data_IF_326399295559
#
_entry.id   IF_326399295559
#
_cell.length_a   1.000
_cell.length_b   1.000
_cell.length_c   1.000
_cell.angle_alpha   90.00
_cell.angle_beta   90.00
_cell.angle_gamma   90.00
#
_symmetry.space_group_name_H-M   'P 1'
#
loop_
_entity.id
_entity.type
_entity.pdbx_description
1 polymer ?
#
# COMPACT_ATOMS: atom_id res chain seq x y z
N UNK A 1 12.28 3.57 6.29
CA UNK A 1 12.79 2.62 5.33
C UNK A 1 12.77 3.09 3.82
N UNK A 2 13.28 3.22 2.90
CA UNK A 2 13.25 3.30 1.64
C UNK A 2 12.52 2.94 0.30
N UNK A 3 12.04 3.41 -0.68
CA UNK A 3 10.99 3.03 -1.20
C UNK A 3 11.60 2.34 -2.13
N UNK A 4 12.70 2.50 -2.66
CA UNK A 4 13.72 1.56 -3.35
C UNK A 4 13.81 0.63 -2.43
N UNK A 5 14.19 0.40 -1.49
CA UNK A 5 14.62 -0.95 -0.64
C UNK A 5 13.41 -2.48 -0.59
N UNK A 6 11.94 -1.53 -0.66
CA UNK A 6 11.36 -2.80 -0.72
C UNK A 6 11.08 -3.90 -1.83
N UNK A 7 10.52 -5.37 -1.31
CA UNK A 7 10.38 -6.33 -2.30
C UNK A 7 9.13 -5.42 -3.01
N UNK A 8 9.03 -5.02 -3.74
CA UNK A 8 7.72 -4.82 -4.78
C UNK A 8 8.00 -4.36 -5.99
N UNK A 9 7.26 -4.68 -7.14
CA UNK A 9 7.40 -4.22 -8.55
C UNK A 9 7.97 -2.56 -8.80
N UNK A 10 9.08 -2.82 -9.78
CA UNK A 10 9.65 -1.49 -9.80
C UNK A 10 8.94 -0.60 -10.75
N UNK A 11 7.54 -0.74 -10.84
CA UNK A 11 6.19 0.20 -11.77
C UNK A 11 5.92 1.24 -10.53
N UNK A 12 5.72 0.17 -9.62
CA UNK A 12 5.19 0.59 -8.48
C UNK A 12 5.83 1.68 -7.20
N UNK A 13 7.39 1.42 -7.73
CA UNK A 13 8.19 2.08 -6.47
C UNK A 13 8.41 3.68 -7.40
N UNK A 14 8.18 3.38 -8.72
CA UNK A 14 8.41 4.52 -10.03
C UNK A 14 7.56 5.78 -9.37
N UNK A 15 6.04 5.42 -9.71
CA UNK A 15 4.85 5.75 -9.31
C UNK A 15 5.04 6.59 -7.71
N UNK A 16 5.23 5.77 -6.52
CA UNK A 16 5.53 6.24 -5.52
C UNK A 16 6.53 7.33 -5.67
N UNK A 17 8.06 7.68 -5.67
CA UNK A 17 9.05 8.16 -5.72
C UNK A 17 8.33 9.75 -6.42
N UNK A 18 7.53 9.17 -8.23
CA UNK A 18 6.68 10.48 -8.60
C UNK A 18 5.71 11.34 -7.65
N UNK A 19 5.31 10.34 -7.07
CA UNK A 19 4.09 11.10 -6.19
C UNK A 19 4.85 11.50 -4.56
N UNK A 20 6.41 11.76 -4.94
CA UNK A 20 6.91 12.36 -3.33
C UNK A 20 7.24 11.22 -2.12
N UNK A 21 6.53 10.06 -2.31
CA UNK A 21 6.52 9.24 -1.40
C UNK A 21 8.14 8.46 -1.64
N UNK A 22 8.81 9.11 -0.85
CA UNK A 22 10.18 8.48 -1.18
C UNK A 22 11.01 7.87 0.31
N UNK A 23 10.62 7.55 1.55
CA UNK A 23 10.04 6.63 2.49
C UNK A 23 8.98 6.56 3.44
N UNK A 24 8.51 5.13 3.88
CA UNK A 24 7.99 4.86 4.89
C UNK A 24 8.22 5.25 6.12
N UNK A 25 6.65 6.08 6.75
CA UNK A 25 7.24 6.25 7.77
C UNK A 25 6.92 4.97 9.14
N UNK A 26 6.74 5.32 10.32
CA UNK A 26 7.87 4.00 11.28
C UNK A 26 6.51 3.02 11.36
N UNK A 27 4.91 3.43 11.51
CA UNK A 27 4.00 2.47 11.59
C UNK A 27 3.88 1.87 10.51
N UNK A 28 4.69 2.48 9.10
CA UNK A 28 4.20 1.20 7.95
C UNK A 28 5.70 0.61 7.55
N UNK A 29 6.80 0.95 8.17
CA UNK A 29 7.82 -0.09 8.06
C UNK A 29 8.04 -0.96 8.92
N UNK A 30 7.16 -0.62 10.14
CA UNK A 30 6.98 -2.21 10.80
C UNK A 30 5.68 -2.95 10.39
N UNK A 31 4.78 -2.99 9.83
CA UNK A 31 3.89 -3.30 9.33
C UNK A 31 4.66 -4.16 7.94
N UNK A 32 5.96 -3.40 7.03
CA UNK A 32 6.67 -4.57 6.10
C UNK A 32 7.28 -5.33 6.96
N UNK A 33 8.16 -5.06 8.44
CA UNK A 33 8.80 -6.02 8.85
C UNK A 33 7.58 -7.21 9.61
N UNK A 34 6.63 -7.04 9.95
CA UNK A 34 5.77 -8.08 10.35
C UNK A 34 5.01 -8.85 9.04
N UNK A 35 5.35 -8.95 8.37
CA UNK A 35 5.53 -9.44 6.70
C UNK A 35 3.61 -9.02 5.66
N UNK A 36 4.07 -7.86 5.82
CA UNK A 36 2.91 -7.41 5.04
C UNK A 36 2.86 -7.71 3.58
N UNK A 37 4.22 -7.68 3.27
CA UNK A 37 4.69 -8.24 1.79
C UNK A 37 4.78 -9.77 1.08
N UNK A 38 4.65 -10.33 2.91
CA UNK A 38 4.82 -11.68 2.22
C UNK A 38 3.15 -12.68 2.27
N UNK A 39 2.34 -11.87 2.22
CA UNK A 39 1.12 -12.27 2.28
C UNK A 39 0.42 -12.61 3.83
N UNK A 40 1.34 -12.63 4.69
CA UNK A 40 0.68 -12.70 6.09
C UNK A 40 -0.56 -11.73 6.15
N UNK A 41 -1.26 -12.43 6.94
CA UNK A 41 -2.76 -11.88 7.76
C UNK A 41 -2.17 -10.89 8.99
N UNK A 42 -2.20 -9.14 8.70
CA UNK A 42 -2.23 -8.47 9.91
C UNK A 42 -3.32 -7.22 10.00
N UNK A 43 -3.29 -7.11 11.15
CA UNK A 43 -3.97 -5.86 12.05
C UNK A 43 -3.30 -4.54 11.92
N UNK A 44 -3.64 -3.71 11.25
CA UNK A 44 -2.45 -2.46 11.22
C UNK A 44 -3.73 -1.26 12.37
N UNK A 45 -3.24 -0.88 13.92
CA UNK A 45 -3.60 0.10 14.49
C UNK A 45 -2.84 1.38 14.56
N UNK A 46 -3.31 2.42 14.06
CA UNK A 46 -2.52 3.60 14.16
C UNK A 46 -3.36 4.83 13.87
N UNK A 47 -2.51 6.05 14.25
CA UNK A 47 -3.35 7.14 14.30
C UNK A 47 -3.96 7.67 12.48
N UNK A 48 -4.88 7.82 12.51
CA UNK A 48 -5.27 8.78 11.04
C UNK A 48 -4.10 9.41 10.51
N UNK A 49 -3.63 9.82 9.09
CA UNK A 49 -2.81 10.17 8.43
C UNK A 49 -1.43 9.88 8.80
N UNK A 50 -1.53 8.61 9.61
CA UNK A 50 -0.31 7.72 9.90
C UNK A 50 0.10 6.57 8.36
N UNK A 51 -0.60 6.85 7.81
CA UNK A 51 -0.16 6.41 6.27
C UNK A 51 -0.34 5.09 6.03
N UNK A 52 -1.35 4.55 6.61
CA UNK A 52 -2.18 3.05 6.56
C UNK A 52 -2.47 3.05 5.04
N UNK A 53 -3.55 3.23 4.61
CA UNK A 53 -3.37 3.15 3.30
C UNK A 53 -2.78 3.04 2.16
N UNK A 54 -1.10 3.11 2.21
CA UNK A 54 0.15 2.99 1.73
C UNK A 54 0.13 1.42 1.97
N UNK A 55 0.25 1.24 3.00
CA UNK A 55 0.25 -0.79 3.75
C UNK A 55 -0.48 -1.46 2.46
N UNK A 56 -2.21 -0.85 2.50
CA UNK A 56 -2.89 -1.58 2.11
C UNK A 56 -2.75 -1.44 0.53
N UNK A 57 -2.51 -0.87 -0.23
CA UNK A 57 -1.94 -0.46 -1.21
C UNK A 57 -0.84 -0.89 -1.98
N UNK A 58 -0.02 -0.82 -1.15
CA UNK A 58 1.59 -1.71 -1.40
C UNK A 58 0.95 -3.44 -1.29
N UNK A 59 0.30 -3.84 -0.37
CA UNK A 59 -0.23 -5.38 -0.50
C UNK A 59 -0.57 -5.63 -1.84
N UNK A 60 -1.76 -4.62 -1.72
CA UNK A 60 -2.79 -4.94 -3.07
C UNK A 60 -1.90 -4.96 -4.53
N UNK A 61 -0.87 -4.14 -4.79
CA UNK A 61 -0.96 -3.91 -6.39
C UNK A 61 0.10 -4.93 -6.05
N UNK A 62 1.33 -5.51 -4.98
CA UNK A 62 2.40 -6.67 -5.31
C UNK A 62 1.69 -7.72 -5.40
N UNK A 63 0.11 -8.12 -4.84
CA UNK A 63 -0.78 -9.03 -5.27
C UNK A 63 -1.00 -9.30 -6.42
N UNK A 64 -1.41 -8.05 -7.18
CA UNK A 64 -2.48 -7.95 -8.74
C UNK A 64 -1.21 -8.43 -9.47
N UNK A 65 -0.07 -7.49 -9.45
CA UNK A 65 1.13 -7.61 -10.44
C UNK A 65 2.28 -8.67 -10.33
N UNK A 66 1.88 -9.51 -9.28
CA UNK A 66 3.13 -10.67 -9.07
C UNK A 66 2.06 -12.10 -9.25
N UNK A 67 0.89 -11.85 -9.49
CA UNK A 67 0.14 -13.10 -8.18
C UNK A 67 -0.78 -13.27 -10.10
N UNK A 68 -1.07 -12.45 -10.92
CA UNK A 68 -2.21 -12.29 -11.46
C UNK A 68 -3.26 -12.26 -10.94
N UNK A 69 -3.85 -11.91 -9.83
CA UNK A 69 -4.85 -11.97 -8.72
C UNK A 69 -5.47 -10.83 -8.80
N UNK A 70 -6.62 -10.42 -8.01
CA UNK A 70 -7.81 -9.67 -7.71
C UNK A 70 -7.58 -9.10 -6.48
N UNK A 71 -7.71 -8.17 -5.93
CA UNK A 71 -7.87 -7.22 -4.61
C UNK A 71 -9.00 -6.70 -3.90
N UNK A 72 -10.07 -7.25 -3.32
CA UNK A 72 -10.88 -6.60 -2.69
C UNK A 72 -10.85 -5.40 -1.34
N UNK A 73 -10.92 -4.43 -1.85
CA UNK A 73 -10.42 -3.00 -0.93
C UNK A 73 -11.68 -2.63 -0.34
N UNK A 74 -12.20 -3.22 0.92
CA UNK A 74 -13.40 -2.57 1.73
C UNK A 74 -13.06 -1.08 2.41
N UNK A 75 -14.56 -0.69 2.22
CA UNK A 75 -14.55 1.01 3.11
C UNK A 75 -15.90 1.04 3.66
N UNK A 76 -16.08 1.82 4.51
CA UNK A 76 -17.24 2.00 5.51
C UNK A 76 -18.64 2.74 4.46
N UNK A 77 -18.14 3.36 3.51
CA UNK A 77 -19.03 4.26 3.20
C UNK A 77 -19.16 4.68 1.78
N UNK A 78 -19.84 4.51 0.54
CA UNK A 78 -19.62 4.78 -0.61
C UNK A 78 -18.49 6.01 -1.22
N UNK A 79 -19.16 7.19 -0.54
CA UNK A 79 -18.23 8.65 -1.08
C UNK A 79 -16.77 7.99 -0.93
N UNK A 80 -16.26 7.39 0.29
CA UNK A 80 -15.21 6.45 0.74
C UNK A 80 -14.35 5.49 -0.42
N UNK A 81 -15.25 4.78 -0.76
CA UNK A 81 -15.09 4.23 -1.83
C UNK A 81 -14.32 4.53 -3.43
N UNK A 82 -15.44 5.55 -3.52
CA UNK A 82 -15.29 6.35 -4.95
C UNK A 82 -13.99 7.51 -4.64
N UNK A 83 -13.38 7.69 -3.65
CA UNK A 83 -12.36 8.89 -2.91
C UNK A 83 -11.12 7.80 -3.79
N UNK A 84 -11.34 5.94 -3.22
CA UNK A 84 -10.14 5.48 -2.99
C UNK A 84 -10.17 4.72 -4.79
N UNK A 85 -11.01 5.27 -5.20
CA UNK A 85 -10.99 4.81 -6.44
C UNK A 85 -10.13 5.42 -7.35
N UNK A 86 -10.25 6.91 -7.50
CA UNK A 86 -9.81 8.02 -7.61
C UNK A 86 -8.51 7.64 -7.75
N UNK A 87 -7.92 7.80 -6.18
CA UNK A 87 -6.55 7.49 -5.87
C UNK A 87 -5.63 6.30 -6.83
N UNK A 88 -6.44 5.66 -6.47
CA UNK A 88 -6.27 4.03 -7.19
C UNK A 88 -5.81 3.96 -8.66
N UNK A 89 -6.82 4.91 -9.51
CA UNK A 89 -6.05 5.83 -11.39
C UNK A 89 -4.88 5.95 -11.21
N UNK A 90 -3.94 6.47 -10.32
CA UNK A 90 -2.54 6.60 -10.48
C UNK A 90 -1.69 5.85 -10.80
N UNK A 91 -1.70 4.59 -10.38
CA UNK A 91 -1.41 3.04 -10.81
C UNK A 91 -1.33 2.56 -12.06
#
# INVERSE_FOLDING_TARGET
>A
MKITELPIPESVKEVLIKSGIVELYPPQEEAIKAGALEGRNLVLASPTASGKTLVAELCALKHVLEKDGKVLYLTPLRALANEKYEEFEKY
#
